data_IF_511230272721
#
_entry.id   IF_511230272721
#
_cell.length_a   1.000
_cell.length_b   1.000
_cell.length_c   1.000
_cell.angle_alpha   90.00
_cell.angle_beta   90.00
_cell.angle_gamma   90.00
#
_symmetry.space_group_name_H-M   'P 1'
#
loop_
_entity.id
_entity.type
_entity.pdbx_description
1 polymer ?
#
# COMPACT_ATOMS: atom_id res chain seq x y z
N UNK A 1 -32.15 -65.25 -3.97
CA UNK A 1 -33.34 -65.04 -4.57
C UNK A 1 -34.18 -64.42 -3.28
N UNK A 2 -34.99 -63.50 -3.31
CA UNK A 2 -36.22 -63.48 -2.08
C UNK A 2 -35.46 -62.17 -1.48
N UNK A 3 -35.21 -60.92 -0.93
CA UNK A 3 -36.42 -60.15 -1.49
C UNK A 3 -37.66 -59.87 0.27
N UNK A 4 -37.51 -58.37 0.81
CA UNK A 4 -38.72 -58.19 1.46
C UNK A 4 -38.10 -57.90 3.03
N UNK A 5 -37.51 -57.00 3.49
CA UNK A 5 -38.07 -55.84 3.94
C UNK A 5 -38.88 -56.03 5.23
N UNK A 6 -39.21 -55.15 6.39
CA UNK A 6 -40.50 -54.56 7.08
C UNK A 6 -40.36 -54.30 8.67
N UNK A 7 -40.50 -52.99 9.08
CA UNK A 7 -40.52 -52.53 9.93
C UNK A 7 -40.57 -52.77 11.48
N UNK A 8 -39.96 -51.75 12.34
CA UNK A 8 -40.89 -51.22 13.50
C UNK A 8 -40.99 -51.48 15.22
N UNK A 9 -40.39 -51.21 15.73
CA UNK A 9 -40.60 -50.58 16.29
C UNK A 9 -39.99 -49.81 17.88
N UNK A 10 -39.90 -48.24 17.79
CA UNK A 10 -39.22 -47.71 19.21
C UNK A 10 -39.68 -48.20 20.42
N UNK A 11 -38.86 -47.82 21.33
CA UNK A 11 -38.90 -47.23 22.47
C UNK A 11 -37.83 -46.72 23.14
N UNK A 12 -38.35 -44.96 23.20
CA UNK A 12 -37.61 -44.18 24.66
C UNK A 12 -36.21 -43.99 24.82
N UNK A 13 -36.42 -42.70 24.45
CA UNK A 13 -34.53 -42.33 24.56
C UNK A 13 -35.11 -40.26 24.77
N UNK A 14 -36.40 -39.88 24.76
CA UNK A 14 -36.37 -38.59 24.43
C UNK A 14 -35.91 -37.72 26.07
N UNK A 15 -34.60 -37.64 26.18
CA UNK A 15 -34.74 -36.57 27.07
C UNK A 15 -33.02 -36.58 27.06
N UNK A 16 -32.48 -35.21 26.83
CA UNK A 16 -31.43 -34.75 27.30
C UNK A 16 -30.07 -34.70 25.87
N UNK A 17 -30.66 -34.16 24.87
CA UNK A 17 -29.61 -33.70 24.36
C UNK A 17 -29.77 -32.20 23.47
N UNK A 18 -30.04 -31.22 23.95
CA UNK A 18 -30.81 -29.77 23.36
C UNK A 18 -29.88 -28.79 24.63
N UNK A 19 -28.50 -28.85 25.46
CA UNK A 19 -27.74 -28.20 25.69
C UNK A 19 -26.22 -28.93 25.41
N UNK A 20 -25.75 -28.28 24.50
CA UNK A 20 -24.31 -28.15 24.36
C UNK A 20 -24.22 -27.76 23.02
N UNK A 21 -24.60 -26.50 22.91
CA UNK A 21 -24.14 -25.28 22.08
C UNK A 21 -24.04 -24.37 23.13
N UNK A 22 -22.93 -24.33 23.88
CA UNK A 22 -22.45 -22.94 24.74
C UNK A 22 -22.25 -22.84 23.80
N UNK A 23 -22.11 -21.61 23.49
CA UNK A 23 -21.18 -20.73 23.06
C UNK A 23 -19.84 -20.66 22.67
N UNK A 24 -19.81 -21.04 21.99
CA UNK A 24 -17.92 -21.25 21.56
C UNK A 24 -17.95 -19.38 20.96
N UNK A 25 -17.86 -18.73 22.49
CA UNK A 25 -16.87 -17.42 21.37
C UNK A 25 -15.89 -17.73 21.35
N UNK A 26 -15.61 -17.73 19.71
CA UNK A 26 -13.85 -18.30 18.92
C UNK A 26 -13.44 -17.36 19.27
N UNK A 27 -12.24 -17.07 20.01
CA UNK A 27 -11.53 -15.59 20.22
C UNK A 27 -11.35 -15.55 18.55
N UNK A 28 -12.24 -14.33 18.64
CA UNK A 28 -11.64 -13.56 17.35
C UNK A 28 -10.20 -13.53 17.37
N UNK A 29 -9.59 -13.46 16.39
CA UNK A 29 -7.86 -13.46 16.49
C UNK A 29 -8.08 -11.96 16.22
N UNK A 30 -7.47 -11.20 17.72
CA UNK A 30 -7.25 -9.91 17.07
C UNK A 30 -6.45 -9.64 16.52
N UNK A 31 -6.88 -9.28 15.30
CA UNK A 31 -5.83 -8.47 13.88
C UNK A 31 -4.58 -7.39 14.82
N UNK A 32 -4.04 -8.34 15.57
CA UNK A 32 -2.44 -7.51 16.40
C UNK A 32 -2.53 -6.81 14.79
N UNK A 33 -2.85 -5.53 14.49
CA UNK A 33 -2.15 -4.80 13.44
C UNK A 33 -0.48 -4.78 13.53
N UNK A 34 -0.36 -5.55 12.48
CA UNK A 34 1.00 -5.81 12.07
C UNK A 34 1.80 -4.52 12.11
N UNK A 35 2.35 -3.88 12.98
CA UNK A 35 3.48 -2.83 12.55
C UNK A 35 3.94 -2.96 11.31
N UNK A 36 3.58 -2.13 10.61
CA UNK A 36 3.48 -2.02 9.03
C UNK A 36 4.93 -1.57 9.47
N UNK A 37 5.99 -2.25 8.84
CA UNK A 37 7.58 -2.28 8.94
C UNK A 37 7.96 -1.07 7.99
N UNK A 38 7.73 0.66 8.41
CA UNK A 38 7.69 1.30 7.57
C UNK A 38 9.29 0.80 6.41
N UNK A 39 9.28 0.90 5.69
CA UNK A 39 10.46 0.85 4.59
C UNK A 39 11.49 2.19 4.92
N UNK A 40 12.84 1.44 5.45
CA UNK A 40 13.78 2.53 5.97
C UNK A 40 14.09 3.37 4.64
N UNK A 41 13.70 3.33 3.73
CA UNK A 41 14.69 4.17 2.61
C UNK A 41 13.01 5.01 2.05
N UNK A 42 11.98 4.96 2.37
CA UNK A 42 10.61 5.37 1.99
C UNK A 42 10.67 6.88 1.94
N UNK A 43 11.31 7.83 2.74
CA UNK A 43 12.23 9.30 2.49
C UNK A 43 13.14 9.44 0.88
N UNK A 44 13.81 8.48 0.59
CA UNK A 44 14.60 8.48 -0.56
C UNK A 44 14.03 7.84 -1.91
N UNK A 45 13.16 7.17 -1.33
CA UNK A 45 11.90 6.47 -2.58
C UNK A 45 11.08 7.74 -2.85
N UNK A 46 10.81 8.23 -1.99
CA UNK A 46 9.41 9.68 -2.08
C UNK A 46 10.42 10.27 -2.09
N UNK A 47 11.56 11.03 -2.11
CA UNK A 47 12.46 12.41 -3.02
C UNK A 47 13.08 12.14 -4.55
N UNK A 48 12.98 10.67 -4.83
CA UNK A 48 13.14 9.89 -6.55
C UNK A 48 11.88 10.33 -6.87
N UNK A 49 10.34 9.90 -6.23
CA UNK A 49 9.33 9.88 -6.75
C UNK A 49 8.94 11.66 -7.40
N UNK A 50 9.05 12.14 -6.71
CA UNK A 50 9.07 14.19 -7.03
C UNK A 50 9.98 14.26 -8.13
N UNK A 51 10.93 13.87 -8.02
CA UNK A 51 12.53 13.83 -8.97
C UNK A 51 11.49 13.80 -10.73
N UNK A 52 11.72 12.29 -10.57
CA UNK A 52 11.20 11.77 -12.06
C UNK A 52 9.99 12.56 -12.63
N UNK A 53 8.67 12.89 -11.45
CA UNK A 53 7.66 12.98 -11.92
C UNK A 53 7.66 14.55 -12.12
N UNK A 54 8.51 14.98 -11.69
CA UNK A 54 8.52 16.59 -11.91
C UNK A 54 9.57 17.22 -12.78
N UNK A 55 10.51 15.85 -13.18
CA UNK A 55 11.57 16.48 -14.33
C UNK A 55 12.26 17.13 -13.74
N UNK A 56 12.84 17.44 -12.40
CA UNK A 56 13.52 17.87 -11.17
C UNK A 56 14.82 17.33 -10.93
N UNK A 57 15.57 17.77 -10.36
CA UNK A 57 17.08 17.32 -10.21
C UNK A 57 16.70 17.12 -8.56
N UNK A 58 16.83 15.60 -8.16
CA UNK A 58 16.66 15.14 -6.74
C UNK A 58 17.63 15.67 -5.60
N UNK A 59 18.34 16.43 -6.10
CA UNK A 59 19.46 16.92 -5.10
C UNK A 59 18.52 17.89 -4.05
N UNK A 60 17.44 18.72 -4.96
CA UNK A 60 16.61 19.95 -4.55
C UNK A 60 14.83 19.42 -3.36
N UNK A 61 15.09 17.85 -3.34
CA UNK A 61 13.96 17.26 -3.09
C UNK A 61 14.19 17.24 -1.41
N UNK A 62 13.47 17.63 -0.82
CA UNK A 62 13.27 17.58 0.79
C UNK A 62 12.68 17.16 1.48
N UNK A 63 12.47 16.21 2.40
CA UNK A 63 12.15 15.41 3.21
C UNK A 63 11.77 15.79 4.18
N UNK A 64 10.26 16.51 4.88
CA UNK A 64 9.91 17.23 5.67
C UNK A 64 9.54 16.25 6.74
N UNK A 65 8.77 15.33 6.83
CA UNK A 65 8.55 14.12 8.01
C UNK A 65 8.09 13.08 7.14
N UNK A 66 7.84 11.75 8.09
CA UNK A 66 7.26 10.12 7.45
C UNK A 66 6.75 10.18 9.15
N UNK A 67 5.07 9.87 8.50
CA UNK A 67 3.93 9.39 9.94
C UNK A 67 4.27 7.78 9.89
N UNK A 68 3.39 7.61 10.97
CA UNK A 68 3.67 6.24 11.84
C UNK A 68 2.43 5.26 10.64
N UNK A 69 2.25 5.84 9.51
CA UNK A 69 1.63 4.96 8.59
C UNK A 69 2.08 4.35 7.34
N UNK A 70 3.22 5.16 7.36
CA UNK A 70 4.30 5.21 6.01
C UNK A 70 3.77 6.17 4.60
N UNK A 71 3.13 7.20 5.17
CA UNK A 71 3.21 8.22 4.29
C UNK A 71 4.24 9.37 4.72
N UNK A 72 4.99 10.02 3.65
CA UNK A 72 6.31 10.68 3.51
C UNK A 72 5.40 12.11 2.75
N UNK A 73 6.51 12.97 3.13
CA UNK A 73 5.71 14.79 3.00
C UNK A 73 7.46 15.15 2.19
N UNK A 74 7.36 15.57 0.81
CA UNK A 74 8.27 15.27 0.02
C UNK A 74 8.26 16.78 -0.25
N UNK A 75 8.94 17.69 -0.61
CA UNK A 75 8.87 19.31 -1.11
C UNK A 75 9.83 19.59 -1.85
N UNK A 76 10.10 20.40 -3.12
CA UNK A 76 10.89 21.33 -3.70
C UNK A 76 10.67 22.80 -3.66
N UNK A 77 11.30 23.69 -3.88
CA UNK A 77 11.71 24.79 -4.28
C UNK A 77 11.77 24.91 -6.04
N UNK A 78 10.85 24.98 -6.79
CA UNK A 78 11.19 25.25 -8.14
C UNK A 78 12.26 26.50 -8.04
N UNK A 79 13.43 25.80 -9.14
CA UNK A 79 14.93 26.97 -9.38
C UNK A 79 13.81 28.22 -10.12
N UNK A 80 13.08 28.00 -11.15
CA UNK A 80 12.67 29.22 -11.53
C UNK A 80 12.02 30.65 -11.45
N UNK A 81 11.16 30.13 -9.93
CA UNK A 81 10.14 31.01 -9.59
C UNK A 81 10.00 30.88 -7.70
N UNK A 82 10.82 29.59 -7.88
CA UNK A 82 10.62 29.63 -6.09
C UNK A 82 9.44 28.90 -5.44
N UNK A 83 8.50 28.46 -6.37
CA UNK A 83 7.13 28.30 -6.00
C UNK A 83 7.76 26.73 -5.48
N UNK A 84 6.51 26.71 -4.04
CA UNK A 84 6.69 25.82 -3.38
C UNK A 84 5.89 24.64 -4.25
N UNK A 85 6.62 23.13 -4.06
CA UNK A 85 5.68 22.04 -5.16
C UNK A 85 5.99 21.05 -4.17
N UNK A 86 4.67 20.09 -3.74
CA UNK A 86 4.83 18.92 -2.52
C UNK A 86 4.44 17.80 -3.35
N UNK A 87 4.48 16.74 -2.67
CA UNK A 87 3.91 15.29 -2.57
C UNK A 87 3.66 14.40 -1.33
N UNK A 88 2.58 13.86 -0.76
CA UNK A 88 2.42 12.76 -0.54
C UNK A 88 2.94 11.74 -0.46
N UNK A 89 3.45 11.06 -0.26
CA UNK A 89 4.08 9.35 -1.05
C UNK A 89 3.67 8.11 -0.02
N UNK A 90 3.64 7.09 -0.41
CA UNK A 90 3.69 5.91 0.25
C UNK A 90 3.80 4.54 -0.26
N UNK A 91 4.42 3.88 -0.21
CA UNK A 91 4.84 2.19 -0.66
C UNK A 91 3.58 1.47 -0.79
N UNK A 92 3.76 0.74 -1.95
CA UNK A 92 2.46 -0.13 -1.99
C UNK A 92 3.20 -1.29 -2.72
N UNK A 93 3.45 -2.83 -1.87
CA UNK A 93 4.49 -3.77 -2.97
C UNK A 93 5.71 -2.53 -3.37
N UNK A 94 5.76 -3.24 -4.32
CA UNK A 94 6.87 -2.49 -5.37
C UNK A 94 6.71 -1.20 -6.04
N UNK A 95 5.50 -0.57 -5.75
CA UNK A 95 4.71 0.86 -6.45
C UNK A 95 4.60 1.91 -5.43
N UNK A 96 5.32 2.99 -6.02
CA UNK A 96 5.00 4.50 -5.33
C UNK A 96 3.44 4.64 -5.92
N UNK A 97 3.10 5.25 -4.63
CA UNK A 97 1.33 5.87 -4.50
C UNK A 97 1.87 7.11 -4.31
N UNK A 98 1.35 8.38 -4.95
CA UNK A 98 1.64 9.64 -4.67
C UNK A 98 0.28 10.68 -4.90
N UNK A 99 0.12 11.57 -4.18
CA UNK A 99 -0.44 12.75 -4.55
C UNK A 99 0.06 13.89 -4.27
N UNK A 100 -0.18 14.88 -5.15
CA UNK A 100 0.16 16.55 -4.47
C UNK A 100 -0.25 16.98 -3.20
N UNK A 101 0.35 18.00 -2.83
CA UNK A 101 0.20 18.51 -1.40
C UNK A 101 0.35 20.12 -1.36
N UNK A 102 0.19 20.62 -2.50
CA UNK A 102 -0.53 21.77 -2.78
C UNK A 102 -1.37 22.51 -2.39
N UNK A 103 -1.59 23.91 -1.63
CA UNK A 103 -2.83 24.37 -1.03
C UNK A 103 -3.85 24.56 -1.80
N UNK A 104 -3.41 24.61 -3.23
CA UNK A 104 -4.61 24.81 -4.28
C UNK A 104 -5.37 23.46 -4.79
N UNK A 105 -4.59 22.43 -4.23
CA UNK A 105 -5.14 20.65 -5.24
C UNK A 105 -6.01 20.22 -4.08
N UNK A 106 -6.76 19.62 -5.57
CA UNK A 106 -8.03 19.04 -4.39
C UNK A 106 -6.98 17.64 -5.23
N UNK A 107 -6.25 17.20 -4.58
CA UNK A 107 -5.56 15.96 -4.65
C UNK A 107 -6.15 14.76 -4.39
N UNK A 108 -5.97 13.57 -5.43
CA UNK A 108 -6.47 12.08 -4.92
C UNK A 108 -5.05 11.56 -5.02
N UNK A 109 -4.88 10.16 -4.32
CA UNK A 109 -3.52 9.22 -4.41
C UNK A 109 -3.95 9.09 -6.28
N UNK A 110 -2.78 8.90 -6.96
CA UNK A 110 -2.93 7.98 -8.30
C UNK A 110 -2.91 6.51 -8.50
N UNK A 111 -3.96 6.12 -8.54
CA UNK A 111 -3.62 4.81 -8.10
C UNK A 111 -5.28 4.70 -9.75
N UNK A 112 -5.84 4.99 -10.15
CA UNK A 112 -6.80 5.01 -11.07
C UNK A 112 -6.14 4.21 -12.55
N UNK A 113 -7.02 3.85 -13.22
CA UNK A 113 -6.22 3.08 -14.70
C UNK A 113 -5.48 4.61 -15.68
N UNK A 114 -5.77 5.40 -15.32
CA UNK A 114 -5.58 6.48 -16.22
C UNK A 114 -4.18 7.06 -14.94
N UNK A 115 -3.82 6.94 -14.27
CA UNK A 115 -2.89 7.15 -13.69
C UNK A 115 -1.37 6.21 -14.28
N UNK A 116 -0.38 7.16 -13.99
CA UNK A 116 0.98 6.53 -14.19
C UNK A 116 1.40 5.27 -13.37
N UNK A 117 2.31 4.07 -13.66
CA UNK A 117 2.43 3.47 -12.55
C UNK A 117 3.67 3.90 -12.42
N UNK A 118 3.73 4.26 -10.82
CA UNK A 118 6.06 4.03 -10.44
C UNK A 118 6.13 2.86 -9.73
N UNK A 119 7.26 2.26 -10.05
CA UNK A 119 7.87 1.23 -9.33
C UNK A 119 9.35 1.58 -9.13
N UNK A 120 9.68 0.43 -7.83
CA UNK A 120 11.04 1.06 -7.55
C UNK A 120 11.82 -0.42 -7.13
N UNK A 121 13.34 -0.02 -7.24
CA UNK A 121 14.21 -1.34 -6.93
C UNK A 121 15.21 -1.18 -6.23
N UNK A 122 15.98 -1.31 -5.06
CA UNK A 122 16.73 -1.26 -4.34
C UNK A 122 17.98 -2.27 -4.85
N UNK A 123 19.00 -2.18 -5.17
CA UNK A 123 20.24 -3.21 -5.88
C UNK A 123 21.52 -2.35 -4.99
N UNK A 124 21.99 -3.07 -4.61
CA UNK A 124 23.49 -2.45 -3.57
C UNK A 124 23.09 -1.06 -3.47
N UNK A 125 23.54 0.18 -3.47
CA UNK A 125 23.58 1.57 -2.99
C UNK A 125 22.27 2.39 -4.22
N UNK A 126 22.21 1.59 -4.76
CA UNK A 126 21.31 2.29 -5.99
C UNK A 126 19.98 2.18 -5.93
N UNK A 127 19.10 3.11 -6.14
CA UNK A 127 17.76 3.15 -5.94
C UNK A 127 17.31 3.33 -7.69
N UNK A 128 16.52 2.47 -7.95
CA UNK A 128 16.51 2.61 -9.25
C UNK A 128 14.34 3.02 -9.50
N UNK A 129 14.12 4.09 -9.81
CA UNK A 129 12.91 4.32 -10.28
C UNK A 129 12.33 3.83 -11.75
N UNK A 130 10.94 3.48 -11.97
CA UNK A 130 10.33 3.56 -13.76
C UNK A 130 9.12 4.11 -13.14
N UNK A 131 8.80 4.94 -14.44
CA UNK A 131 7.51 5.46 -14.32
C UNK A 131 7.06 5.00 -15.83
N UNK A 132 5.42 4.81 -15.46
CA UNK A 132 4.94 4.28 -16.68
C UNK A 132 3.64 4.85 -17.27
N UNK A 133 3.08 5.82 -18.30
CA UNK A 133 1.80 6.13 -18.30
C UNK A 133 0.55 5.30 -19.03
N UNK A 134 -0.38 5.34 -19.18
CA UNK A 134 -1.16 4.15 -19.67
C UNK A 134 -0.59 4.16 -21.20
N UNK A 135 -0.45 5.14 -21.60
CA UNK A 135 -0.01 4.96 -23.42
C UNK A 135 1.73 4.00 -23.78
N UNK A 136 2.18 3.78 -22.26
CA UNK A 136 3.46 2.74 -22.52
C UNK A 136 4.41 3.67 -22.43
N UNK A 137 4.28 5.26 -22.84
CA UNK A 137 5.50 5.79 -22.78
C UNK A 137 6.01 6.00 -21.06
N UNK A 138 7.34 6.58 -20.47
CA UNK A 138 7.90 6.69 -19.50
C UNK A 138 9.33 6.78 -19.76
N UNK A 139 9.53 7.06 -17.67
CA UNK A 139 11.05 6.96 -17.79
C UNK A 139 11.67 6.28 -16.47
N UNK A 140 12.98 6.49 -16.77
CA UNK A 140 13.76 5.14 -15.33
C UNK A 140 14.64 5.87 -15.33
N UNK A 141 14.80 6.24 -14.26
CA UNK A 141 16.32 7.04 -13.27
C UNK A 141 17.14 6.15 -11.92
N UNK A 142 18.44 6.22 -12.17
CA UNK A 142 18.90 5.96 -10.97
C UNK A 142 19.32 6.31 -10.04
N UNK A 143 18.83 6.52 -8.67
CA UNK A 143 19.65 8.07 -7.92
C UNK A 143 20.46 6.78 -6.63
N UNK A 144 21.52 7.09 -6.04
CA UNK A 144 22.48 6.66 -5.02
C UNK A 144 21.67 6.83 -3.64
N UNK A 145 21.64 5.71 -2.98
CA UNK A 145 20.78 5.79 -1.47
C UNK A 145 21.92 6.39 -0.42
N UNK A 146 21.35 7.37 0.01
CA UNK A 146 22.25 8.43 1.03
C UNK A 146 22.02 7.59 2.43
#
# INVERSE_FOLDING_TARGET
MKKTLILIIATVGYLSWLQLFASQTLPVPHAQAESRLINPHLGTICKATAAISFGRNFRIMQLDNVDEQGVAWVHYLRPSDHSRWAIRCRLQEDRVIWMADNPDSDARWRIGPDDEKITWRISEDNLTLRLVYPDGSGDEQTFQLE
#
